data_IF_421424596932
#
_entry.id   IF_421424596932
#
_cell.length_a   1.000
_cell.length_b   1.000
_cell.length_c   1.000
_cell.angle_alpha   90.00
_cell.angle_beta   90.00
_cell.angle_gamma   90.00
#
_symmetry.space_group_name_H-M   'P 1'
#
loop_
_entity.id
_entity.type
_entity.pdbx_description
1 polymer ?
#
# COMPACT_ATOMS: atom_id res chain seq x y z
N UNK A 1 5.85 9.03 -12.40
CA UNK A 1 5.48 8.12 -10.43
C UNK A 1 6.48 7.06 -10.20
N UNK A 2 6.37 7.25 -8.25
CA UNK A 2 7.22 6.53 -8.30
C UNK A 2 7.61 5.11 -8.27
N UNK A 3 6.35 4.08 -8.44
CA UNK A 3 6.06 2.57 -8.58
C UNK A 3 6.85 2.22 -9.74
N UNK A 4 6.63 2.68 -10.80
CA UNK A 4 7.19 2.20 -12.18
C UNK A 4 8.42 2.65 -12.08
N UNK A 5 9.06 4.03 -11.76
CA UNK A 5 10.43 4.17 -12.07
C UNK A 5 11.17 3.16 -10.80
N UNK A 6 10.73 2.64 -10.02
CA UNK A 6 11.89 2.10 -8.54
C UNK A 6 11.71 0.24 -9.43
N UNK A 7 11.84 0.23 -10.46
CA UNK A 7 12.14 -0.82 -10.96
C UNK A 7 13.30 -0.84 -12.24
N UNK A 8 13.19 0.52 -12.08
CA UNK A 8 14.09 0.65 -13.08
C UNK A 8 15.94 0.97 -12.78
N UNK A 9 16.23 0.27 -11.77
CA UNK A 9 17.61 0.12 -11.04
C UNK A 9 18.45 -0.97 -11.81
N UNK A 10 20.17 -1.06 -11.70
CA UNK A 10 21.09 -1.63 -12.59
C UNK A 10 21.11 -3.08 -11.51
N UNK A 11 21.21 -2.94 -10.28
CA UNK A 11 21.63 -3.49 -8.80
C UNK A 11 20.38 -3.01 -8.07
N UNK A 12 20.90 -3.60 -6.40
CA UNK A 12 20.14 -3.60 -5.44
C UNK A 12 19.90 -2.54 -5.27
N UNK A 13 18.79 -1.84 -4.35
CA UNK A 13 18.72 -0.46 -3.94
C UNK A 13 19.27 -0.42 -2.36
N UNK A 14 20.20 0.79 -2.46
CA UNK A 14 20.35 1.29 -1.31
C UNK A 14 19.54 1.15 -0.17
N UNK A 15 19.69 0.08 0.73
CA UNK A 15 19.28 -0.02 2.31
C UNK A 15 18.95 1.34 3.09
N UNK A 16 17.53 1.68 3.18
CA UNK A 16 17.05 2.81 4.47
C UNK A 16 16.33 2.66 5.00
N UNK A 17 16.23 3.05 6.56
CA UNK A 17 15.14 3.14 7.79
C UNK A 17 13.74 2.84 7.50
N UNK A 18 13.26 1.54 7.49
CA UNK A 18 11.75 1.33 7.48
C UNK A 18 11.11 1.55 8.67
N UNK A 19 11.76 1.93 9.71
CA UNK A 19 10.66 2.09 11.03
C UNK A 19 10.81 3.63 11.44
N UNK A 20 11.83 4.35 11.31
CA UNK A 20 11.43 5.65 11.48
C UNK A 20 12.09 6.63 10.45
N UNK A 21 10.67 6.90 10.50
CA UNK A 21 10.28 8.22 9.15
C UNK A 21 11.95 9.19 9.26
N UNK A 22 12.01 10.00 10.55
CA UNK A 22 13.19 11.24 10.49
C UNK A 22 14.54 10.34 10.05
N UNK A 23 14.84 9.27 10.42
CA UNK A 23 16.52 8.27 9.84
C UNK A 23 16.14 8.26 8.66
N UNK A 24 14.82 7.79 8.01
CA UNK A 24 14.50 7.38 6.42
C UNK A 24 14.89 8.87 5.72
N UNK A 25 14.70 9.73 6.33
CA UNK A 25 14.70 11.19 5.53
C UNK A 25 15.90 11.60 5.50
N UNK A 26 16.92 11.29 6.67
CA UNK A 26 18.36 12.11 6.93
C UNK A 26 19.15 10.85 5.54
N UNK A 27 18.91 9.55 5.84
CA UNK A 27 19.30 8.82 4.94
C UNK A 27 18.95 9.25 3.63
N UNK A 28 18.14 9.61 3.15
CA UNK A 28 17.78 10.45 1.74
C UNK A 28 18.57 11.17 1.26
N UNK A 29 18.49 11.95 2.37
CA UNK A 29 19.16 13.30 2.26
C UNK A 29 20.65 13.29 1.56
N UNK A 30 21.48 12.15 2.83
CA UNK A 30 22.66 11.66 2.04
C UNK A 30 23.04 11.25 0.87
N UNK A 31 21.59 9.79 0.77
CA UNK A 31 21.98 9.29 -0.73
C UNK A 31 21.67 10.45 -1.99
N UNK A 32 21.18 11.61 -1.75
CA UNK A 32 20.83 12.42 -2.65
C UNK A 32 22.29 13.13 -3.17
N UNK A 33 23.08 14.05 -1.75
CA UNK A 33 24.23 14.62 -1.80
C UNK A 33 25.43 13.36 -1.97
N UNK A 34 25.72 12.25 -2.13
CA UNK A 34 26.25 11.39 -2.73
C UNK A 34 25.92 11.06 -4.05
N UNK A 35 25.07 11.58 -5.02
CA UNK A 35 24.26 11.85 -6.47
C UNK A 35 23.68 10.43 -6.52
N UNK A 36 23.40 9.68 -5.91
CA UNK A 36 22.47 8.46 -6.01
C UNK A 36 21.78 8.96 -7.22
N UNK A 37 20.85 7.82 -8.02
CA UNK A 37 20.22 7.69 -9.18
C UNK A 37 18.97 7.78 -8.03
N UNK A 38 18.09 8.83 -9.06
CA UNK A 38 16.30 8.95 -8.50
C UNK A 38 15.79 7.84 -7.96
N UNK A 39 16.23 6.86 -9.30
CA UNK A 39 15.58 5.33 -9.45
C UNK A 39 15.86 4.32 -8.47
N UNK A 40 17.04 4.82 -8.04
CA UNK A 40 17.83 3.60 -6.92
C UNK A 40 17.35 4.55 -5.51
N UNK A 41 16.93 5.93 -5.62
CA UNK A 41 16.00 6.04 -4.05
C UNK A 41 14.63 5.87 -3.81
N UNK A 42 13.98 6.09 -5.39
CA UNK A 42 12.82 5.52 -5.20
C UNK A 42 12.55 3.66 -4.56
N UNK A 43 13.60 3.18 -5.54
CA UNK A 43 13.50 1.30 -5.32
C UNK A 43 13.74 1.17 -3.88
N UNK A 44 14.88 2.10 -2.39
CA UNK A 44 15.05 1.84 -1.80
C UNK A 44 13.59 2.02 -0.70
N UNK A 45 13.63 3.26 -1.08
CA UNK A 45 11.75 3.39 -0.52
C UNK A 45 10.82 2.77 -0.58
N UNK A 46 10.36 2.25 -1.81
CA UNK A 46 9.40 1.06 -1.41
C UNK A 46 9.76 -0.08 -1.32
N UNK A 47 11.39 -0.29 -1.48
CA UNK A 47 12.00 -1.36 -0.89
C UNK A 47 11.57 -1.52 1.09
N UNK A 48 12.15 -0.03 1.69
CA UNK A 48 11.45 0.08 3.09
C UNK A 48 10.37 -0.85 3.10
N UNK A 49 9.48 0.48 2.68
CA UNK A 49 7.92 -0.23 3.01
C UNK A 49 7.55 -1.25 3.23
N UNK A 50 8.13 -2.01 1.44
CA UNK A 50 7.69 -3.41 1.61
C UNK A 50 8.52 -4.11 2.55
N UNK A 51 9.76 -3.89 3.23
CA UNK A 51 10.01 -4.60 4.20
C UNK A 51 9.07 -4.37 6.03
N UNK A 52 8.84 -3.56 5.91
CA UNK A 52 8.37 -2.86 7.21
C UNK A 52 6.93 -3.67 7.31
N UNK A 53 6.05 -3.60 5.94
CA UNK A 53 4.85 -4.73 5.82
C UNK A 53 4.94 -6.16 6.14
N UNK A 54 5.89 -6.54 5.09
CA UNK A 54 6.37 -7.75 5.62
C UNK A 54 6.37 -8.59 7.10
N UNK A 55 7.41 -7.42 7.88
CA UNK A 55 7.52 -7.66 9.09
C UNK A 55 6.43 -7.96 9.91
N UNK A 56 5.42 -7.14 9.96
CA UNK A 56 3.72 -7.27 10.41
C UNK A 56 2.92 -8.39 9.98
N UNK A 57 3.61 -9.38 8.86
CA UNK A 57 2.36 -9.78 8.03
C UNK A 57 3.13 -11.03 8.85
N UNK A 58 4.40 -11.10 8.71
CA UNK A 58 5.04 -12.25 9.37
C UNK A 58 4.03 -12.89 10.57
N UNK A 59 4.04 -11.69 11.40
CA UNK A 59 3.54 -12.04 13.11
C UNK A 59 2.06 -12.86 12.96
N UNK A 60 1.46 -12.34 11.60
CA UNK A 60 -0.08 -12.85 11.78
C UNK A 60 -0.24 -14.12 10.46
N UNK A 61 0.75 -14.48 10.04
CA UNK A 61 0.61 -14.85 8.93
C UNK A 61 -0.77 -14.48 7.77
N UNK A 62 0.38 -15.19 6.80
CA UNK A 62 -0.16 -14.37 5.45
C UNK A 62 -0.96 -15.72 4.38
N UNK A 63 -2.17 -16.03 4.57
CA UNK A 63 -2.99 -16.82 4.08
C UNK A 63 -3.43 -16.35 2.25
N UNK A 64 -4.39 -17.05 1.14
CA UNK A 64 -4.65 -16.83 -0.10
C UNK A 64 -5.86 -15.36 0.35
N UNK A 65 -6.02 -15.27 -1.37
CA UNK A 65 -6.56 -13.79 -1.21
C UNK A 65 -6.05 -12.90 -0.38
N UNK A 66 -5.34 -12.24 -0.24
CA UNK A 66 -4.59 -11.29 0.18
C UNK A 66 -4.74 -10.10 -0.26
N UNK A 67 -5.42 -9.05 0.31
CA UNK A 67 -6.15 -7.72 -0.42
C UNK A 67 -5.43 -6.43 0.11
N UNK A 68 -4.70 -4.98 -0.41
CA UNK A 68 -4.54 -4.16 -0.30
C UNK A 68 -5.54 -3.17 -0.53
N UNK A 69 -5.71 -2.46 0.42
CA UNK A 69 -6.52 -1.14 0.33
C UNK A 69 -5.72 -0.18 0.97
N UNK A 70 -6.57 1.11 0.82
CA UNK A 70 -6.07 2.66 0.61
C UNK A 70 -5.07 3.01 -0.29
N UNK A 71 -4.56 4.02 -0.32
CA UNK A 71 -3.39 4.75 -1.18
C UNK A 71 -2.46 3.64 -1.55
N UNK A 72 -1.73 3.06 -0.61
CA UNK A 72 -0.38 2.40 -0.77
C UNK A 72 -1.09 1.22 -1.72
N UNK A 73 -1.87 0.74 -1.62
CA UNK A 73 -2.56 0.13 -2.96
C UNK A 73 -2.41 0.67 -4.17
N UNK A 74 -2.44 1.70 -4.94
CA UNK A 74 -1.81 2.45 -6.29
C UNK A 74 -0.25 2.30 -6.16
N UNK A 75 0.53 1.96 -4.95
CA UNK A 75 1.84 2.21 -5.38
C UNK A 75 2.55 0.65 -5.91
N UNK A 76 2.62 0.22 -7.17
CA UNK A 76 3.08 -0.57 -7.53
C UNK A 76 4.61 -1.08 -7.14
N UNK A 77 5.48 -0.15 -7.00
CA UNK A 77 6.90 -0.54 -6.35
C UNK A 77 7.17 -0.91 -4.93
N UNK A 78 5.78 -0.69 -4.17
CA UNK A 78 5.54 -1.62 -3.10
C UNK A 78 5.22 -2.92 -2.88
N UNK A 79 3.90 -2.96 -3.63
CA UNK A 79 2.90 -3.75 -4.09
C UNK A 79 3.27 -5.37 -4.80
N UNK A 80 4.31 -4.68 -6.00
CA UNK A 80 4.90 -5.51 -6.27
C UNK A 80 6.00 -6.39 -5.77
N UNK A 81 6.55 -5.81 -4.99
CA UNK A 81 8.05 -6.27 -3.85
C UNK A 81 6.89 -6.82 -3.07
N UNK A 82 5.99 -6.86 -2.43
CA UNK A 82 4.66 -7.54 -1.49
C UNK A 82 4.45 -9.04 -2.63
N UNK A 83 4.27 -9.00 -2.99
CA UNK A 83 3.53 -10.20 -4.04
C UNK A 83 4.48 -11.55 -4.17
N UNK A 84 6.03 -10.39 -4.63
CA UNK A 84 7.04 -11.61 -4.60
C UNK A 84 7.79 -12.12 -3.06
N UNK A 85 7.70 -11.39 -2.21
CA UNK A 85 8.40 -11.98 -0.86
C UNK A 85 6.77 -12.64 -0.71
N UNK A 86 5.67 -12.56 -0.71
CA UNK A 86 4.66 -13.60 -0.39
C UNK A 86 4.47 -14.69 -1.63
N UNK A 87 4.87 -14.77 -2.75
CA UNK A 87 4.65 -15.64 -3.50
C UNK A 87 2.99 -15.43 -3.57
N UNK A 88 2.36 -14.33 -3.11
CA UNK A 88 0.90 -14.59 -3.65
C UNK A 88 0.72 -13.05 -4.42
N UNK A 89 -0.61 -13.03 -5.24
CA UNK A 89 -0.78 -12.36 -5.76
C UNK A 89 -1.78 -11.57 -5.01
N UNK A 90 -1.67 -10.02 -5.04
CA UNK A 90 -3.16 -9.63 -4.07
C UNK A 90 -4.32 -9.62 -5.12
N UNK A 91 -5.27 -9.79 -4.02
CA UNK A 91 -6.76 -9.57 -4.99
C UNK A 91 -7.00 -8.00 -4.80
N UNK A 92 -8.06 -7.80 -6.09
CA UNK A 92 -8.74 -6.19 -5.61
C UNK A 92 -7.65 -5.09 -6.49
N UNK A 93 -6.94 -5.77 -7.18
CA UNK A 93 -5.41 -4.31 -7.52
C UNK A 93 -6.16 -4.45 -8.79
N UNK A 94 -6.84 -5.01 -9.19
CA UNK A 94 -7.71 -5.28 -10.34
C UNK A 94 -7.96 -3.55 -11.37
N UNK A 95 -8.22 -2.86 -10.26
CA UNK A 95 -8.43 -1.67 -10.15
C UNK A 95 -7.93 -0.25 -10.50
N UNK A 96 -6.36 -0.40 -9.92
CA UNK A 96 -5.60 0.28 -10.63
C UNK A 96 -5.01 0.20 -12.64
N UNK A 97 -5.09 -1.03 -12.60
CA UNK A 97 -4.51 -0.94 -13.96
C UNK A 97 -5.78 -0.20 -14.86
N UNK A 98 -5.67 0.12 -16.21
CA UNK A 98 -6.63 0.66 -16.77
C UNK A 98 -6.91 0.24 -17.60
N UNK A 99 -6.57 -1.50 -18.23
CA UNK A 99 -6.88 -2.59 -18.53
C UNK A 99 -8.27 -2.84 -18.31
N UNK A 100 -8.12 -2.92 -16.68
CA UNK A 100 -9.49 -3.51 -16.03
C UNK A 100 -10.30 -2.14 -14.79
N UNK A 101 -9.99 -1.13 -15.43
CA UNK A 101 -11.02 -0.16 -14.73
C UNK A 101 -12.22 -0.42 -15.27
N UNK A 102 -12.69 -0.93 -16.65
CA UNK A 102 -13.84 -1.42 -17.13
C UNK A 102 -14.57 -2.60 -16.70
N UNK A 103 -14.12 -3.37 -15.99
CA UNK A 103 -14.38 -4.90 -15.09
C UNK A 103 -14.68 -4.31 -14.13
N UNK A 104 -15.86 -4.07 -13.55
CA UNK A 104 -16.19 -4.55 -12.75
C UNK A 104 -15.98 -4.08 -10.90
N UNK A 105 -15.03 -3.38 -10.78
CA UNK A 105 -14.89 -2.79 -9.37
C UNK A 105 -15.46 -1.22 -9.31
N UNK A 106 -16.50 -0.78 -8.94
CA UNK A 106 -17.01 -0.10 -8.81
C UNK A 106 -16.77 1.67 -7.84
N UNK A 107 -15.34 1.25 -7.25
CA UNK A 107 -14.72 2.09 -6.20
C UNK A 107 -13.02 2.13 -6.16
N UNK A 108 -12.22 3.13 -5.38
CA UNK A 108 -10.89 3.46 -5.65
C UNK A 108 -10.77 2.48 -4.42
N UNK A 109 -9.52 2.10 -4.43
CA UNK A 109 -8.80 1.72 -3.26
C UNK A 109 -8.94 2.38 -2.03
N UNK A 110 -8.41 3.66 -2.19
CA UNK A 110 -8.26 4.75 -1.43
C UNK A 110 -10.05 5.11 -0.72
N UNK A 111 -11.05 4.57 -1.51
CA UNK A 111 -12.67 4.65 -0.67
C UNK A 111 -12.69 3.64 -0.15
N UNK A 112 -11.86 2.59 0.59
CA UNK A 112 -12.53 0.73 0.82
C UNK A 112 -12.97 1.04 2.35
N UNK A 113 -12.61 1.71 2.94
CA UNK A 113 -12.84 2.49 4.27
C UNK A 113 -14.27 3.57 4.59
N UNK A 114 -14.50 4.36 3.44
CA UNK A 114 -15.41 5.03 3.48
C UNK A 114 -16.67 4.11 3.42
N UNK A 115 -17.15 3.23 2.49
CA UNK A 115 -17.72 2.31 1.79
C UNK A 115 -18.04 1.66 2.68
N UNK A 116 -17.11 0.91 3.48
CA UNK A 116 -16.96 0.12 4.92
C UNK A 116 -17.63 0.84 5.85
N UNK A 117 -17.43 1.86 6.13
CA UNK A 117 -18.30 2.73 6.66
C UNK A 117 -20.04 3.03 6.35
N UNK A 118 -19.91 3.43 5.27
CA UNK A 118 -21.30 3.64 4.76
C UNK A 118 -22.07 2.63 4.85
N UNK A 119 -21.88 1.02 4.42
CA UNK A 119 -22.31 -0.03 4.50
C UNK A 119 -22.87 -0.43 5.92
N UNK A 120 -21.82 -0.41 6.66
CA UNK A 120 -22.16 -0.74 7.78
C UNK A 120 -22.98 0.45 8.75
N UNK A 121 -23.55 1.91 8.42
CA UNK A 121 -23.83 2.72 8.55
C UNK A 121 -25.34 2.57 8.00
N UNK A 122 -25.38 1.94 6.73
CA UNK A 122 -26.85 1.21 6.47
C UNK A 122 -27.54 0.01 7.29
N UNK A 123 -26.80 -0.80 7.40
CA UNK A 123 -27.26 -2.07 8.15
C UNK A 123 -27.25 -1.58 9.37
N UNK A 124 -27.08 -0.79 10.34
CA UNK A 124 -27.10 -0.21 11.70
C UNK A 124 -28.52 0.27 11.50
N UNK A 125 -28.70 1.34 10.68
CA UNK A 125 -30.31 2.23 10.51
C UNK A 125 -31.30 1.07 10.13
N UNK A 126 -31.43 0.60 9.25
CA UNK A 126 -31.86 -1.44 8.95
C UNK A 126 -31.87 -2.07 10.13
N UNK A 127 -31.34 -1.68 11.37
CA UNK A 127 -31.88 -2.96 12.41
C UNK A 127 -32.10 -1.82 13.22
N UNK A 128 -32.77 -0.49 13.03
CA UNK A 128 -33.29 0.44 14.25
C UNK A 128 -32.40 0.79 15.07
N UNK A 129 -31.19 0.04 15.10
CA UNK A 129 -29.87 1.27 16.39
C UNK A 129 -29.36 2.45 16.02
N UNK A 130 -30.00 3.27 14.69
CA UNK A 130 -29.13 4.54 14.66
C UNK A 130 -30.17 5.36 15.54
N UNK A 131 -31.49 5.00 15.87
CA UNK A 131 -32.24 6.44 16.57
C UNK A 131 -31.57 6.68 17.98
N UNK A 132 -30.91 5.86 18.44
CA UNK A 132 -30.35 7.02 20.12
C UNK A 132 -29.12 7.32 20.09
N UNK A 133 -28.31 7.29 19.12
CA UNK A 133 -27.27 8.19 18.79
C UNK A 133 -27.51 10.06 18.82
N UNK A 134 -29.15 10.15 18.31
CA UNK A 134 -29.48 11.55 18.46
C UNK A 134 -29.95 12.08 19.66
N UNK A 135 -29.82 11.42 20.42
CA UNK A 135 -30.60 11.96 21.54
C UNK A 135 -29.33 12.34 22.91
N UNK A 136 -28.34 12.01 23.01
CA UNK A 136 -27.06 12.53 23.53
C UNK A 136 -26.31 14.17 22.94
#
# INVERSE_FOLDING_TARGET
>A
EIGPRSFNIPKEPPMISSTCVVFAKSEVIGLLEAGTPENEIMAAYCSAMAHRIMELLNRLGVKEKFVITGGIAKNEGVVKRLEKELGIKTAGRVWYNKEYRDKNIPFDTQLAGAIGAALFGNALLKMGKAKSARKA
#
